data_IF_562182758902
#
_entry.id   IF_562182758902
#
_cell.length_a   1.000
_cell.length_b   1.000
_cell.length_c   1.000
_cell.angle_alpha   90.00
_cell.angle_beta   90.00
_cell.angle_gamma   90.00
#
_symmetry.space_group_name_H-M   'P 1'
#
loop_
_entity.id
_entity.type
_entity.pdbx_description
1 polymer ?
#
# COMPACT_ATOMS: atom_id res chain seq x y z
N UNK A 1 10.94 8.95 -12.22
CA UNK A 1 11.02 9.30 -10.97
C UNK A 1 10.16 8.49 -10.10
N UNK A 2 10.32 7.20 -10.03
CA UNK A 2 9.26 6.36 -9.04
C UNK A 2 9.11 6.92 -7.37
N UNK A 3 7.91 7.12 -7.27
CA UNK A 3 7.30 7.36 -6.15
C UNK A 3 6.97 6.53 -5.37
N UNK A 4 6.82 6.06 -4.19
CA UNK A 4 6.45 5.33 -3.65
C UNK A 4 4.74 5.26 -3.63
N UNK A 5 4.00 4.20 -3.57
CA UNK A 5 2.59 4.59 -3.44
C UNK A 5 1.91 5.04 -2.75
N UNK A 6 1.12 6.32 -3.51
CA UNK A 6 0.71 7.28 -2.83
C UNK A 6 -0.84 7.02 -2.22
N UNK A 7 -0.68 6.25 -1.30
CA UNK A 7 -2.31 6.20 -0.72
C UNK A 7 -2.01 6.32 0.19
N UNK A 8 -0.99 7.02 1.12
CA UNK A 8 -1.14 7.90 2.37
C UNK A 8 -1.24 9.42 2.64
N UNK A 9 -1.28 9.99 1.11
CA UNK A 9 -2.08 11.09 1.29
C UNK A 9 -3.39 11.31 1.88
N UNK A 10 -4.00 10.78 3.16
CA UNK A 10 -4.90 11.29 3.77
C UNK A 10 -5.11 12.94 3.63
N UNK A 11 -5.25 13.50 2.83
CA UNK A 11 -5.50 14.72 2.75
C UNK A 11 -7.38 14.44 3.64
N UNK A 12 -7.16 15.37 4.82
CA UNK A 12 -8.35 15.13 5.73
C UNK A 12 -8.97 16.14 4.81
N UNK A 13 -10.23 15.76 4.59
CA UNK A 13 -11.09 16.77 4.30
C UNK A 13 -11.65 16.95 5.52
N UNK A 14 -12.12 18.64 5.69
CA UNK A 14 -12.54 19.44 6.32
C UNK A 14 -14.25 18.55 6.31
N UNK A 15 -14.45 17.41 7.68
CA UNK A 15 -16.08 17.30 7.68
C UNK A 15 -16.64 18.54 7.84
N UNK A 16 -16.73 19.24 7.09
CA UNK A 16 -17.83 20.41 7.39
C UNK A 16 -19.55 20.12 7.68
N UNK A 17 -20.24 20.06 8.26
CA UNK A 17 -21.04 20.03 9.23
C UNK A 17 -22.40 18.75 9.66
N UNK A 18 -23.34 18.74 10.35
CA UNK A 18 -22.96 18.68 11.77
C UNK A 18 -24.38 17.88 12.18
N UNK A 19 -23.77 17.48 14.06
CA UNK A 19 -25.31 17.20 14.61
C UNK A 19 -25.51 16.09 15.27
N UNK A 20 -25.25 14.77 14.60
CA UNK A 20 -25.65 13.85 14.99
C UNK A 20 -24.49 12.90 15.79
N UNK A 21 -24.21 12.50 17.02
CA UNK A 21 -23.93 11.53 17.37
C UNK A 21 -24.42 10.50 17.19
N UNK A 22 -23.19 9.36 17.70
CA UNK A 22 -23.70 7.93 17.56
C UNK A 22 -24.80 7.79 17.97
N UNK A 23 -26.21 7.40 17.49
CA UNK A 23 -27.28 6.84 17.93
C UNK A 23 -27.09 5.47 17.85
N UNK A 24 -26.58 4.65 19.16
CA UNK A 24 -27.04 3.41 19.66
C UNK A 24 -28.28 2.98 19.62
N UNK A 25 -28.35 2.11 19.27
CA UNK A 25 -29.94 0.96 18.60
C UNK A 25 -30.30 0.37 20.03
N UNK A 26 -30.61 1.14 21.38
CA UNK A 26 -30.69 0.03 22.24
C UNK A 26 -31.94 -0.48 22.29
N UNK A 27 -32.31 -1.69 22.63
CA UNK A 27 -33.80 -2.15 22.82
C UNK A 27 -34.78 -1.76 23.76
N UNK A 28 -33.84 -0.91 24.90
CA UNK A 28 -34.75 0.01 25.82
C UNK A 28 -34.44 1.54 25.49
N UNK A 29 -35.32 2.28 24.74
CA UNK A 29 -35.75 3.70 25.13
C UNK A 29 -34.56 4.74 24.69
N UNK A 30 -34.99 5.67 24.20
CA UNK A 30 -33.28 6.52 23.71
C UNK A 30 -33.25 7.18 25.41
N UNK A 31 -32.00 6.70 25.19
CA UNK A 31 -30.86 7.17 26.18
C UNK A 31 -30.25 8.17 25.27
N UNK A 32 -30.53 9.39 25.28
CA UNK A 32 -29.62 10.88 24.82
C UNK A 32 -28.66 10.53 25.96
N UNK A 33 -27.70 10.41 25.86
CA UNK A 33 -26.19 10.78 26.87
C UNK A 33 -25.89 12.25 26.58
N UNK A 34 -26.58 12.87 27.31
CA UNK A 34 -26.18 14.71 27.36
C UNK A 34 -24.99 14.95 27.54
N UNK A 35 -23.71 14.17 27.17
CA UNK A 35 -22.34 14.47 27.00
C UNK A 35 -21.82 13.98 25.41
N UNK A 36 -20.69 14.98 24.84
CA UNK A 36 -20.19 15.03 23.61
C UNK A 36 -19.46 13.77 24.07
N UNK A 37 -19.33 13.06 23.03
CA UNK A 37 -18.74 11.16 23.17
C UNK A 37 -17.73 11.26 22.23
N UNK A 38 -16.27 10.80 22.85
CA UNK A 38 -15.08 10.81 22.06
C UNK A 38 -15.33 9.43 20.74
N UNK A 39 -15.50 9.83 19.34
CA UNK A 39 -15.63 8.12 18.68
C UNK A 39 -14.26 7.06 19.10
N UNK A 40 -14.19 5.62 19.56
CA UNK A 40 -13.46 4.92 19.46
C UNK A 40 -11.90 4.72 20.69
N UNK A 41 -12.54 5.65 21.68
CA UNK A 41 -11.40 5.99 22.50
C UNK A 41 -11.56 5.43 24.15
N UNK A 42 -12.98 4.31 24.06
CA UNK A 42 -13.55 3.85 25.12
C UNK A 42 -12.32 2.55 25.99
N UNK A 43 -11.71 1.97 25.91
CA UNK A 43 -10.34 1.23 26.17
C UNK A 43 -9.32 1.30 26.25
N UNK A 44 -8.74 1.48 27.41
CA UNK A 44 -7.45 1.69 28.25
C UNK A 44 -6.39 0.70 27.21
N UNK A 45 -6.79 -0.76 27.28
CA UNK A 45 -6.12 -1.14 26.83
C UNK A 45 -5.26 -0.97 25.34
N UNK A 46 -6.31 -0.24 24.53
CA UNK A 46 -5.99 -0.02 23.53
C UNK A 46 -5.09 1.41 22.83
N UNK A 47 -4.92 1.85 23.94
CA UNK A 47 -3.60 2.68 24.01
C UNK A 47 -2.62 2.69 23.20
N UNK A 48 -2.40 3.37 22.40
CA UNK A 48 -1.44 3.16 21.27
C UNK A 48 0.26 3.80 21.64
N UNK A 49 1.06 2.54 21.85
CA UNK A 49 2.24 2.70 22.49
C UNK A 49 3.73 2.95 21.52
N UNK A 50 4.55 3.68 22.22
CA UNK A 50 5.63 4.25 21.48
C UNK A 50 6.01 2.78 20.17
N UNK A 51 6.56 1.57 20.69
CA UNK A 51 6.74 0.53 20.22
C UNK A 51 5.94 0.49 19.03
N UNK A 52 4.45 0.05 19.43
CA UNK A 52 3.41 -0.06 18.23
C UNK A 52 3.65 0.74 17.24
N UNK A 53 3.65 2.28 17.45
CA UNK A 53 4.19 3.79 16.58
C UNK A 53 5.13 3.31 15.47
N UNK A 54 6.23 2.87 15.87
CA UNK A 54 7.43 1.78 15.85
C UNK A 54 7.39 0.83 14.78
N UNK A 55 6.62 -0.02 15.46
CA UNK A 55 6.41 -1.38 14.58
C UNK A 55 5.35 -1.09 13.51
N UNK A 56 4.56 0.09 13.32
CA UNK A 56 4.14 0.67 12.09
C UNK A 56 4.80 0.85 11.45
N UNK A 57 5.89 1.97 11.51
CA UNK A 57 6.41 2.55 10.87
C UNK A 57 7.53 1.45 10.09
N UNK A 58 8.16 0.44 10.62
CA UNK A 58 9.11 -0.97 10.75
C UNK A 58 8.45 -1.62 9.67
N UNK A 59 7.34 -2.06 9.80
CA UNK A 59 6.19 -2.35 8.28
C UNK A 59 6.35 -1.66 7.22
N UNK A 60 6.28 -0.65 7.21
CA UNK A 60 6.20 0.38 6.38
C UNK A 60 7.61 0.18 5.60
N UNK A 61 8.85 0.70 6.14
CA UNK A 61 9.96 0.39 5.82
C UNK A 61 10.10 -1.03 5.14
N UNK A 62 9.34 -1.97 5.57
CA UNK A 62 9.20 -3.47 4.54
C UNK A 62 8.40 -3.44 3.39
N UNK A 63 7.68 -2.43 3.53
CA UNK A 63 6.48 -2.79 1.97
C UNK A 63 6.57 -1.51 1.68
N UNK A 64 8.16 -0.82 1.58
CA UNK A 64 7.95 0.25 0.64
C UNK A 64 7.84 0.04 -1.05
N UNK A 65 8.12 -1.14 -1.69
CA UNK A 65 7.34 -0.71 -2.75
C UNK A 65 8.63 -1.73 -3.76
N UNK A 66 10.05 -1.85 -2.97
CA UNK A 66 10.89 -2.47 -4.07
C UNK A 66 10.81 -3.57 -4.60
N UNK A 67 10.42 -4.38 -3.85
CA UNK A 67 10.24 -5.73 -4.22
C UNK A 67 9.26 -5.79 -5.16
N UNK A 68 8.54 -6.31 -4.94
CA UNK A 68 6.76 -6.88 -5.64
C UNK A 68 6.58 -5.38 -6.82
N UNK A 69 6.44 -4.15 -6.46
CA UNK A 69 6.31 -3.36 -6.92
C UNK A 69 6.93 -2.19 -7.86
N UNK A 70 8.57 -2.38 -7.47
CA UNK A 70 9.69 -2.32 -8.66
C UNK A 70 10.46 -3.03 -9.30
N UNK A 71 10.95 -3.98 -8.38
CA UNK A 71 12.13 -4.65 -9.42
C UNK A 71 11.25 -6.15 -9.65
N UNK A 72 10.01 -6.66 -9.23
CA UNK A 72 9.25 -7.66 -9.81
C UNK A 72 9.04 -7.39 -11.31
N UNK A 73 8.13 -6.24 -11.42
CA UNK A 73 7.42 -5.81 -12.63
C UNK A 73 9.47 -5.56 -13.78
N UNK A 74 10.08 -5.44 -13.34
CA UNK A 74 11.56 -4.75 -13.98
C UNK A 74 11.99 -6.20 -14.87
N UNK A 75 11.95 -7.20 -13.71
CA UNK A 75 12.24 -8.47 -14.14
C UNK A 75 11.42 -9.45 -14.82
N UNK A 76 9.84 -9.04 -14.73
CA UNK A 76 9.48 -9.35 -15.58
C UNK A 76 9.40 -9.27 -17.04
N UNK A 77 9.49 -7.52 -17.04
CA UNK A 77 9.89 -6.98 -18.32
C UNK A 77 10.91 -7.21 -18.82
N UNK A 78 12.17 -7.97 -18.75
CA UNK A 78 13.26 -8.08 -18.99
C UNK A 78 13.29 -9.52 -19.69
N UNK A 79 12.63 -10.07 -19.03
CA UNK A 79 11.99 -12.03 -19.41
C UNK A 79 11.33 -11.34 -20.86
N UNK A 80 10.73 -10.87 -20.74
CA UNK A 80 9.64 -10.70 -22.41
C UNK A 80 10.39 -9.94 -23.09
N UNK A 81 11.29 -9.28 -22.94
CA UNK A 81 12.56 -8.62 -24.11
C UNK A 81 13.21 -9.64 -24.35
N UNK A 82 14.09 -10.23 -23.74
CA UNK A 82 14.42 -11.54 -24.00
C UNK A 82 14.07 -12.73 -24.91
N UNK A 83 12.57 -12.85 -24.49
CA UNK A 83 11.74 -13.97 -25.01
C UNK A 83 11.36 -13.38 -26.24
N UNK A 84 11.22 -12.22 -26.55
CA UNK A 84 11.15 -11.54 -27.52
C UNK A 84 12.13 -11.65 -28.70
N UNK A 85 13.27 -11.00 -28.11
CA UNK A 85 14.73 -11.29 -28.82
C UNK A 85 15.08 -12.93 -29.66
N UNK A 86 14.33 -13.91 -28.49
CA UNK A 86 14.54 -15.28 -28.97
C UNK A 86 13.86 -15.62 -29.54
N UNK A 87 12.55 -15.03 -30.17
CA UNK A 87 11.79 -16.03 -30.79
C UNK A 87 12.12 -14.99 -32.47
N UNK A 88 12.46 -13.79 -32.59
CA UNK A 88 11.82 -12.99 -33.64
C UNK A 88 13.16 -12.08 -34.02
N UNK A 89 14.32 -12.45 -33.35
CA UNK A 89 15.83 -12.02 -33.33
C UNK A 89 16.04 -10.16 -32.82
N UNK A 90 17.30 -10.10 -32.45
CA UNK A 90 17.22 -8.75 -31.58
C UNK A 90 16.30 -7.31 -31.94
N UNK A 91 15.89 -7.34 -32.38
CA UNK A 91 14.54 -6.34 -33.19
C UNK A 91 13.27 -6.49 -32.71
N UNK A 92 13.18 -7.94 -32.01
CA UNK A 92 11.46 -8.15 -32.33
C UNK A 92 11.54 -7.73 -30.84
N UNK A 93 10.34 -6.85 -30.81
CA UNK A 93 10.14 -5.93 -29.15
C UNK A 93 8.11 -6.89 -29.25
N UNK A 94 7.72 -7.55 -30.12
CA UNK A 94 6.38 -8.20 -30.12
C UNK A 94 6.71 -9.72 -29.73
N UNK A 95 5.47 -10.10 -28.89
CA UNK A 95 5.40 -11.49 -28.07
C UNK A 95 3.77 -11.45 -28.49
N UNK A 96 3.32 -12.62 -28.85
CA UNK A 96 2.15 -13.61 -29.24
C UNK A 96 1.68 -13.16 -27.12
N UNK A 97 0.48 -12.81 -26.78
CA UNK A 97 -0.07 -12.35 -25.67
C UNK A 97 -1.30 -11.96 -25.48
N UNK A 98 -2.00 -12.89 -25.08
CA UNK A 98 -3.69 -12.54 -24.72
C UNK A 98 -4.68 -12.73 -26.25
N UNK A 99 -3.86 -14.36 -27.06
CA UNK A 99 -5.01 -13.68 -27.93
C UNK A 99 -4.53 -12.84 -29.41
N UNK A 100 -3.39 -11.98 -29.05
CA UNK A 100 -3.30 -10.75 -30.11
C UNK A 100 -1.03 -10.74 -29.74
N UNK A 101 -0.72 -10.73 -31.47
CA UNK A 101 0.24 -10.11 -31.09
C UNK A 101 1.00 -8.55 -30.71
N UNK A 102 1.75 -8.34 -29.33
CA UNK A 102 0.99 -7.06 -28.44
C UNK A 102 3.04 -6.50 -28.17
N UNK A 103 3.55 -5.95 -28.52
CA UNK A 103 4.86 -5.06 -28.01
C UNK A 103 4.65 -5.55 -26.30
N UNK A 104 6.22 -5.76 -25.93
CA UNK A 104 6.21 -5.48 -24.28
C UNK A 104 5.80 -4.74 -23.75
N UNK A 105 5.54 -3.61 -24.02
CA UNK A 105 5.07 -2.64 -23.30
C UNK A 105 3.24 -2.63 -22.96
N UNK A 106 2.97 -3.15 -24.00
CA UNK A 106 1.75 -3.28 -24.17
C UNK A 106 0.95 -4.71 -23.47
N UNK A 107 1.82 -5.28 -23.48
CA UNK A 107 1.81 -6.76 -22.30
C UNK A 107 1.84 -6.34 -20.87
N UNK A 108 2.92 -5.49 -20.26
CA UNK A 108 3.01 -4.91 -19.15
C UNK A 108 1.77 -4.11 -18.60
N UNK A 109 1.31 -3.38 -19.77
CA UNK A 109 0.30 -2.37 -19.21
C UNK A 109 -1.02 -3.15 -19.08
N UNK A 110 -1.36 -4.37 -19.96
CA UNK A 110 -2.41 -5.07 -19.94
C UNK A 110 -2.17 -6.00 -18.34
N UNK A 111 -1.64 -6.51 -18.23
CA UNK A 111 -0.94 -7.29 -16.86
C UNK A 111 -1.24 -6.35 -15.33
N UNK A 112 -0.77 -5.12 -15.64
CA UNK A 112 -1.55 -3.93 -14.56
C UNK A 112 -2.95 -3.73 -14.88
N UNK A 113 -3.50 -3.44 -15.86
CA UNK A 113 -4.97 -3.44 -15.83
C UNK A 113 -5.60 -4.84 -15.77
N UNK A 114 -5.02 -5.87 -15.92
CA UNK A 114 -5.82 -7.31 -15.36
C UNK A 114 -5.59 -7.36 -13.95
N UNK A 115 -4.68 -6.99 -13.14
CA UNK A 115 -3.89 -6.88 -11.92
C UNK A 115 -5.14 -5.97 -10.95
N UNK A 116 -5.39 -4.69 -11.54
CA UNK A 116 -6.37 -3.66 -11.13
C UNK A 116 -7.67 -4.50 -10.95
N UNK A 117 -8.40 -4.95 -11.87
CA UNK A 117 -9.46 -5.87 -12.15
C UNK A 117 -9.73 -6.66 -10.82
N UNK A 118 -8.93 -7.29 -11.00
CA UNK A 118 -8.88 -8.47 -10.13
C UNK A 118 -8.74 -7.98 -8.74
N UNK A 119 -8.15 -7.09 -8.12
CA UNK A 119 -7.82 -6.12 -7.19
C UNK A 119 -9.10 -5.49 -6.73
N UNK A 120 -10.03 -5.42 -7.80
CA UNK A 120 -11.32 -4.40 -7.47
C UNK A 120 -12.75 -5.87 -6.92
N UNK A 121 -12.53 -6.64 -7.30
CA UNK A 121 -13.13 -8.11 -7.35
C UNK A 121 -12.62 -8.52 -5.54
N UNK A 122 -11.15 -8.82 -5.58
CA UNK A 122 -10.98 -9.08 -4.02
C UNK A 122 -11.28 -8.01 -2.95
N UNK A 123 -11.15 -6.23 -3.24
CA UNK A 123 -11.85 -5.62 -2.36
C UNK A 123 -13.12 -5.92 -2.40
N UNK A 124 -13.73 -5.57 -2.58
CA UNK A 124 -15.34 -6.33 -2.92
C UNK A 124 -15.63 -7.09 -1.54
N UNK A 125 -14.51 -8.47 -2.10
CA UNK A 125 -14.85 -9.26 -0.90
C UNK A 125 -14.54 -9.21 0.46
N UNK A 126 -13.24 -8.72 0.23
CA UNK A 126 -12.33 -8.65 1.63
C UNK A 126 -12.25 -7.16 2.23
N UNK A 127 -12.70 -6.27 1.58
CA UNK A 127 -12.84 -4.61 2.23
C UNK A 127 -13.03 -4.38 3.57
N UNK A 128 -14.22 -5.38 3.60
CA UNK A 128 -15.08 -4.90 4.70
C UNK A 128 -14.69 -5.40 5.79
N UNK A 129 -13.47 -6.50 6.15
CA UNK A 129 -12.92 -7.02 6.96
C UNK A 129 -12.00 -6.25 7.60
N UNK A 130 -12.11 -4.88 6.94
CA UNK A 130 -10.79 -3.79 6.90
C UNK A 130 -11.43 -3.15 7.74
N UNK A 131 -12.81 -2.53 7.86
CA UNK A 131 -13.09 -1.90 8.75
C UNK A 131 -14.10 -2.69 9.81
N UNK A 132 -14.96 -4.16 10.22
CA UNK A 132 -15.29 -4.92 10.61
C UNK A 132 -14.62 -5.84 11.15
N UNK A 133 -15.13 -6.14 12.68
CA UNK A 133 -14.50 -6.81 13.87
C UNK A 133 -12.86 -6.53 13.78
N UNK A 134 -12.41 -7.67 14.59
CA UNK A 134 -11.02 -7.80 14.89
C UNK A 134 -10.17 -8.90 14.04
N UNK A 135 -10.58 -9.08 13.16
CA UNK A 135 -9.84 -10.18 11.99
C UNK A 135 -8.73 -9.51 10.55
N UNK A 136 -8.60 -8.12 10.76
CA UNK A 136 -7.75 -7.37 9.74
C UNK A 136 -6.11 -7.71 10.10
N UNK A 137 -5.59 -8.03 11.40
CA UNK A 137 -4.38 -8.25 11.72
C UNK A 137 -4.00 -9.79 11.04
N UNK A 138 -4.59 -10.58 10.98
CA UNK A 138 -5.06 -12.18 10.70
C UNK A 138 -4.78 -12.15 8.90
N UNK A 139 -5.56 -11.01 8.42
CA UNK A 139 -5.98 -11.22 7.03
C UNK A 139 -4.41 -10.37 6.35
N UNK A 140 -3.91 -9.32 7.01
CA UNK A 140 -2.70 -8.80 7.12
C UNK A 140 -1.40 -9.86 6.73
N UNK A 141 -1.25 -10.21 8.06
CA UNK A 141 -0.09 -11.98 8.33
C UNK A 141 -0.07 -12.59 7.17
N UNK A 142 -1.62 -13.22 6.92
CA UNK A 142 -1.58 -13.99 5.76
C UNK A 142 -1.33 -13.80 3.98
N UNK A 143 -1.66 -12.21 4.01
CA UNK A 143 -1.29 -11.48 2.62
C UNK A 143 0.41 -11.53 2.18
N UNK A 144 0.67 -10.38 3.93
CA UNK A 144 2.17 -10.79 4.00
C UNK A 144 2.84 -11.99 3.34
N UNK A 145 2.71 -12.84 4.01
CA UNK A 145 3.21 -14.68 4.10
C UNK A 145 2.97 -14.71 2.40
N UNK A 146 2.00 -14.80 1.63
CA UNK A 146 1.84 -14.94 0.45
C UNK A 146 2.92 -13.67 -0.71
N UNK A 147 3.03 -12.40 0.09
CA UNK A 147 3.73 -11.55 -0.95
C UNK A 147 5.24 -12.27 -0.44
N UNK A 148 5.42 -12.78 0.82
CA UNK A 148 7.12 -13.11 0.65
C UNK A 148 7.51 -14.86 -0.11
N UNK A 149 6.35 -15.66 -0.11
CA UNK A 149 6.38 -16.84 -0.88
C UNK A 149 6.71 -16.23 -2.47
N UNK A 150 6.29 -15.54 -2.82
CA UNK A 150 6.27 -14.73 -4.35
C UNK A 150 7.38 -13.89 -4.42
N UNK A 151 7.80 -13.16 -4.03
CA UNK A 151 9.39 -12.63 -3.78
C UNK A 151 10.42 -13.54 -3.60
N UNK A 152 10.23 -14.96 -2.88
CA UNK A 152 11.24 -15.91 -2.68
C UNK A 152 10.94 -16.76 -4.11
N UNK A 153 10.44 -16.79 -4.42
CA UNK A 153 9.75 -17.67 -5.75
C UNK A 153 10.34 -17.06 -7.17
N UNK A 154 10.37 -15.55 -6.79
CA UNK A 154 11.61 -15.15 -8.25
C UNK A 154 12.40 -15.61 -8.23
N UNK A 155 13.36 -16.30 -6.92
CA UNK A 155 14.58 -16.91 -7.19
C UNK A 155 14.67 -18.02 -8.13
N UNK A 156 13.09 -18.26 -8.44
CA UNK A 156 13.29 -19.63 -9.52
C UNK A 156 12.92 -19.89 -11.23
N UNK A 157 12.77 -18.36 -10.96
CA UNK A 157 12.36 -17.59 -12.34
C UNK A 157 13.67 -16.37 -13.38
N UNK A 158 13.75 -16.67 -13.39
CA UNK A 158 15.37 -16.17 -13.87
C UNK A 158 15.71 -16.77 -15.92
N UNK A 159 14.96 -17.58 -16.16
CA UNK A 159 15.87 -17.77 -17.63
C UNK A 159 14.54 -17.29 -18.29
N UNK A 160 14.81 -16.80 -20.16
CA UNK A 160 13.80 -16.06 -20.46
C UNK A 160 13.19 -16.83 -21.25
N UNK A 161 12.98 -18.21 -21.16
CA UNK A 161 11.30 -19.79 -21.32
C UNK A 161 10.77 -19.31 -20.32
N UNK A 162 11.07 -18.80 -18.64
CA UNK A 162 9.94 -18.36 -17.99
C UNK A 162 9.15 -17.19 -17.78
N UNK A 163 9.26 -16.63 -19.08
CA UNK A 163 8.40 -14.91 -18.85
C UNK A 163 7.29 -15.45 -18.71
N UNK A 164 6.40 -16.28 -18.62
CA UNK A 164 4.98 -16.72 -18.80
C UNK A 164 4.61 -16.77 -17.16
N UNK A 165 5.71 -17.54 -16.66
CA UNK A 165 5.65 -17.71 -14.81
C UNK A 165 5.81 -16.37 -14.30
N UNK A 166 7.05 -15.42 -14.95
CA UNK A 166 7.37 -14.39 -14.27
C UNK A 166 6.78 -13.11 -14.34
N UNK A 167 5.69 -12.84 -15.37
CA UNK A 167 4.46 -12.25 -15.57
C UNK A 167 3.29 -12.59 -14.81
N UNK A 168 2.83 -14.30 -14.00
CA UNK A 168 2.07 -14.67 -13.12
C UNK A 168 2.87 -14.31 -11.92
N UNK A 169 4.22 -14.56 -11.70
CA UNK A 169 4.44 -13.39 -10.26
C UNK A 169 4.32 -12.31 -10.43
N UNK A 170 5.10 -11.72 -11.20
CA UNK A 170 4.49 -10.21 -11.21
C UNK A 170 2.86 -9.83 -11.04
N UNK A 171 2.34 -10.31 -12.00
CA UNK A 171 0.65 -9.91 -11.50
C UNK A 171 0.41 -10.15 -10.34
N UNK A 172 0.29 -11.65 -9.53
CA UNK A 172 -0.25 -11.83 -8.22
C UNK A 172 0.51 -10.81 -6.92
N UNK A 173 1.72 -10.66 -7.28
CA UNK A 173 3.26 -9.98 -6.40
C UNK A 173 2.45 -8.63 -6.24
N UNK A 174 1.91 -7.81 -7.63
CA UNK A 174 1.99 -6.60 -7.49
C UNK A 174 0.26 -6.76 -6.86
N UNK A 175 -0.38 -7.73 -6.87
CA UNK A 175 -2.17 -7.74 -6.10
C UNK A 175 -1.60 -7.92 -4.40
N UNK A 176 -0.88 -8.29 -4.26
CA UNK A 176 0.16 -9.18 -3.22
C UNK A 176 0.02 -7.91 -2.56
N UNK A 177 1.50 -7.13 -3.08
CA UNK A 177 1.89 -5.79 -2.09
C UNK A 177 0.89 -4.90 -2.08
N UNK A 178 -0.70 -4.89 -3.06
CA UNK A 178 -1.20 -3.66 -3.01
C UNK A 178 -2.24 -3.65 -1.71
N UNK A 179 -2.64 -5.30 -1.67
CA UNK A 179 -3.77 -5.72 -0.29
C UNK A 179 -2.89 -5.47 0.93
N UNK A 180 -1.48 -6.12 0.93
CA UNK A 180 -1.22 -5.66 2.04
C UNK A 180 -0.64 -4.26 2.75
N UNK A 181 -0.31 -3.32 1.60
CA UNK A 181 -0.27 -1.76 1.71
C UNK A 181 -2.05 -1.49 2.08
N UNK A 182 -3.10 -1.88 1.58
CA UNK A 182 -4.55 -1.28 1.96
C UNK A 182 -4.67 -2.08 3.56
N UNK A 183 -4.19 -3.10 3.56
CA UNK A 183 -4.59 -3.34 4.86
C UNK A 183 -3.89 -3.12 6.41
N UNK A 184 -2.83 -2.75 5.99
CA UNK A 184 -1.62 -1.61 7.02
C UNK A 184 -2.32 -0.53 7.09
N UNK A 185 -2.34 0.07 6.21
CA UNK A 185 -3.02 1.51 6.16
C UNK A 185 -4.09 1.46 6.94
N UNK A 186 -5.25 0.51 6.71
CA UNK A 186 -6.51 0.16 7.44
C UNK A 186 -6.30 0.39 8.98
N UNK A 187 -5.29 0.12 9.17
CA UNK A 187 -4.23 -0.02 11.07
C UNK A 187 -4.35 1.57 11.53
N UNK A 188 -4.40 2.26 10.79
CA UNK A 188 -3.82 4.13 10.90
C UNK A 188 -5.28 5.09 11.84
N UNK A 189 -6.11 5.10 11.18
CA UNK A 189 -7.29 5.61 12.06
C UNK A 189 -7.20 5.34 13.29
N UNK A 190 -7.39 3.91 13.99
CA UNK A 190 -7.67 3.07 15.24
C UNK A 190 -6.03 3.59 15.58
N UNK A 191 -4.68 3.57 14.93
CA UNK A 191 -3.58 3.58 15.92
C UNK A 191 -3.77 4.88 16.14
N UNK A 192 -3.85 6.36 15.51
CA UNK A 192 -4.20 7.73 15.40
C UNK A 192 -4.93 8.45 16.71
N UNK A 193 -6.35 7.74 16.73
CA UNK A 193 -7.17 8.09 17.33
C UNK A 193 -6.80 7.71 18.75
N UNK A 194 -6.27 6.41 18.95
CA UNK A 194 -5.64 5.63 20.38
C UNK A 194 -4.45 6.29 20.66
N UNK A 195 -3.86 7.22 20.15
CA UNK A 195 -2.27 7.73 21.31
C UNK A 195 -3.07 8.42 22.84
N UNK A 196 -1.87 8.64 23.13
CA UNK A 196 -2.23 9.19 24.52
C UNK A 196 -3.08 10.63 24.65
N UNK A 197 -1.97 11.43 23.48
CA UNK A 197 -3.25 13.10 23.55
C UNK A 197 -4.13 12.88 22.93
N UNK A 198 -4.73 12.42 22.20
CA UNK A 198 -6.16 11.90 21.36
C UNK A 198 -6.97 11.50 22.63
N UNK A 199 -6.38 10.78 23.49
CA UNK A 199 -7.41 10.11 24.93
C UNK A 199 -7.42 11.14 25.85
N UNK A 200 -6.42 11.88 25.76
CA UNK A 200 -6.51 12.72 26.82
C UNK A 200 -7.28 14.25 26.25
N UNK A 201 -7.50 14.55 25.24
CA UNK A 201 -8.26 15.36 24.27
C UNK A 201 -9.90 14.79 24.18
N UNK A 202 -10.00 13.46 24.14
CA UNK A 202 -11.55 12.50 24.57
C UNK A 202 -12.22 13.16 25.30
N UNK A 203 -11.04 13.11 26.86
CA UNK A 203 -11.53 12.99 28.04
C UNK A 203 -12.02 15.01 28.03
N UNK A 204 -11.39 15.87 27.79
CA UNK A 204 -11.37 17.26 27.72
C UNK A 204 -12.50 17.59 26.98
N UNK A 205 -12.77 16.84 25.82
CA UNK A 205 -14.05 17.12 25.08
C UNK A 205 -15.48 16.55 25.46
N UNK A 206 -15.42 15.14 26.62
CA UNK A 206 -16.16 14.74 27.25
C UNK A 206 -17.02 15.61 28.56
N UNK A 207 -15.56 15.75 29.28
CA UNK A 207 -15.76 17.32 30.31
C UNK A 207 -16.21 18.20 29.85
N UNK A 208 -16.44 18.53 28.32
CA UNK A 208 -17.23 19.94 27.63
C UNK A 208 -16.39 20.50 28.31
N UNK A 209 -14.96 20.85 27.93
CA UNK A 209 -13.77 21.63 28.09
C UNK A 209 -13.30 22.09 26.98
N UNK A 210 -13.27 21.60 25.80
CA UNK A 210 -12.53 22.13 24.21
C UNK A 210 -14.23 22.06 23.19
N UNK A 211 -14.05 22.38 22.45
CA UNK A 211 -15.36 22.17 21.33
C UNK A 211 -14.92 21.46 20.65
N UNK A 212 -16.26 20.65 19.70
CA UNK A 212 -15.50 19.63 18.26
C UNK A 212 -15.12 19.56 17.56
N UNK A 213 -14.62 21.15 17.08
CA UNK A 213 -13.93 21.91 15.75
C UNK A 213 -12.37 21.47 16.55
N UNK A 214 -12.17 21.94 17.94
CA UNK A 214 -10.98 21.83 18.19
C UNK A 214 -10.19 20.54 18.58
N UNK A 215 -11.16 19.91 18.93
CA UNK A 215 -10.97 17.88 18.39
C UNK A 215 -10.23 17.58 17.56
N UNK A 216 -11.12 17.42 16.77
CA UNK A 216 -11.54 17.65 15.14
C UNK A 216 -9.97 18.04 14.45
N UNK A 217 -9.99 19.58 14.83
CA UNK A 217 -8.49 20.00 14.68
C UNK A 217 -7.13 19.32 15.20
N UNK A 218 -7.41 18.68 16.29
CA UNK A 218 -6.16 17.61 17.12
C UNK A 218 -6.19 16.45 16.46
N UNK A 219 -7.20 15.84 16.19
CA UNK A 219 -7.19 14.56 15.31
C UNK A 219 -6.56 14.71 13.67
N UNK A 220 -6.37 15.33 13.11
CA UNK A 220 -6.22 15.81 11.65
C UNK A 220 -5.04 16.18 12.17
N UNK A 221 -4.16 17.09 12.55
CA UNK A 221 -2.71 17.67 12.91
C UNK A 221 -2.16 15.97 13.32
N UNK A 222 -2.69 15.20 14.24
CA UNK A 222 -2.45 14.28 14.81
C UNK A 222 -1.85 13.26 13.76
N UNK A 223 -3.28 12.75 12.91
CA UNK A 223 -2.89 11.66 11.68
C UNK A 223 -2.02 12.50 10.87
N UNK A 224 -1.72 13.58 10.39
CA UNK A 224 -0.80 14.58 9.63
C UNK A 224 0.64 13.99 10.15
N UNK A 225 0.72 14.75 11.27
CA UNK A 225 2.39 14.10 12.00
C UNK A 225 2.33 12.56 11.93
N UNK A 226 1.84 11.95 12.39
CA UNK A 226 2.24 10.03 12.08
C UNK A 226 2.51 9.73 10.46
N UNK A 227 1.24 10.31 9.59
CA UNK A 227 1.58 10.05 8.40
C UNK A 227 2.93 10.09 7.63
N UNK A 228 2.83 11.27 7.50
CA UNK A 228 4.32 11.97 7.52
C UNK A 228 5.21 11.51 8.01
N UNK A 229 5.80 10.86 9.45
CA UNK A 229 6.64 10.69 10.00
C UNK A 229 6.67 9.12 9.50
N UNK A 230 6.01 8.46 9.14
CA UNK A 230 6.03 7.20 8.79
C UNK A 230 6.47 7.07 7.13
N UNK A 231 6.10 8.11 6.71
CA UNK A 231 6.26 8.71 5.08
C UNK A 231 7.93 8.99 5.34
N UNK A 232 8.69 9.96 5.94
CA UNK A 232 10.03 10.12 6.07
C UNK A 232 11.01 8.97 6.54
N UNK A 233 10.44 8.08 7.43
CA UNK A 233 11.08 6.94 8.31
C UNK A 233 11.15 5.90 7.43
N UNK A 234 10.48 5.82 6.67
CA UNK A 234 10.10 4.74 5.13
C UNK A 234 10.78 5.21 4.57
N UNK A 235 11.06 6.95 3.77
CA UNK A 235 11.89 7.11 2.63
C UNK A 235 13.66 6.80 2.83
N UNK A 236 13.90 7.37 4.25
CA UNK A 236 15.33 6.81 4.98
C UNK A 236 15.56 5.23 5.16
N UNK A 237 14.93 4.93 5.63
CA UNK A 237 14.66 3.18 5.65
C UNK A 237 15.35 2.64 3.90
N UNK A 238 14.66 3.09 3.36
CA UNK A 238 14.56 2.87 1.53
C UNK A 238 15.95 3.16 1.27
N UNK A 239 16.76 4.11 1.11
CA UNK A 239 17.61 4.68 1.09
C UNK A 239 18.69 3.47 1.63
N UNK A 240 18.43 3.43 2.75
CA UNK A 240 19.69 1.87 3.35
C UNK A 240 19.60 0.96 2.63
N UNK A 241 18.30 0.38 2.25
CA UNK A 241 18.10 -0.95 1.95
C UNK A 241 18.72 -0.58 0.63
N UNK A 242 18.71 0.55 -0.09
CA UNK A 242 19.09 0.49 -1.34
C UNK A 242 20.58 0.95 -1.96
N UNK A 243 21.49 1.27 -0.73
CA UNK A 243 22.70 1.14 -0.70
C UNK A 243 23.20 -0.41 -0.48
N UNK A 244 22.71 -1.04 0.47
CA UNK A 244 23.14 -2.40 0.90
C UNK A 244 22.54 -3.22 -0.59
N UNK A 245 21.99 -3.09 -1.50
CA UNK A 245 21.53 -3.57 -2.79
C UNK A 245 22.67 -2.70 -3.96
N UNK A 246 22.95 -2.28 -3.72
CA UNK A 246 24.14 -1.58 -4.55
C UNK A 246 25.56 -2.72 -4.39
N UNK A 247 26.02 -2.76 -3.08
CA UNK A 247 27.00 -3.50 -2.36
C UNK A 247 26.46 -4.92 -3.29
N UNK A 248 25.46 -5.42 -3.35
CA UNK A 248 24.86 -6.58 -3.51
C UNK A 248 25.11 -7.04 -5.17
N UNK A 249 24.91 -6.09 -5.84
CA UNK A 249 25.10 -5.71 -7.26
C UNK A 249 26.44 -5.83 -7.34
N UNK A 250 27.05 -4.91 -6.65
CA UNK A 250 28.64 -5.38 -7.28
C UNK A 250 29.14 -6.86 -6.82
N UNK A 251 29.04 -7.16 -5.95
CA UNK A 251 29.19 -8.66 -5.63
C UNK A 251 28.74 -9.92 -6.49
N UNK A 252 27.43 -9.88 -7.07
CA UNK A 252 27.11 -10.14 -8.20
C UNK A 252 27.85 -10.23 -9.63
N UNK A 253 28.04 -8.68 -9.66
CA UNK A 253 28.88 -8.48 -11.34
C UNK A 253 28.00 -8.62 -12.25
N UNK A 254 26.63 -8.08 -11.79
CA UNK A 254 25.47 -7.95 -13.12
C UNK A 254 25.46 -7.01 -13.83
N UNK A 255 26.72 -6.27 -14.27
CA UNK A 255 26.94 -5.93 -15.81
C UNK A 255 27.61 -6.90 -16.39
N UNK A 256 28.29 -8.28 -15.96
CA UNK A 256 29.04 -8.67 -16.86
C UNK A 256 28.84 -9.75 -17.76
N UNK A 257 27.34 -9.95 -17.71
CA UNK A 257 26.50 -10.51 -19.02
C UNK A 257 24.80 -10.50 -18.43
N UNK A 258 24.20 -10.95 -19.15
CA UNK A 258 22.29 -10.89 -19.59
C UNK A 258 22.46 -11.89 -18.04
N UNK A 259 22.64 -12.35 -18.56
CA UNK A 259 22.43 -14.22 -17.45
C UNK A 259 22.99 -13.57 -15.56
N UNK A 260 23.82 -12.54 -15.82
CA UNK A 260 23.83 -12.11 -14.03
C UNK A 260 23.14 -11.06 -13.82
N UNK A 261 23.11 -10.25 -14.95
CA UNK A 261 21.80 -9.44 -14.85
C UNK A 261 20.32 -10.08 -14.18
N UNK A 262 19.79 -10.91 -14.95
CA UNK A 262 19.01 -11.88 -14.57
C UNK A 262 18.71 -12.49 -12.92
N UNK A 263 19.92 -13.20 -12.94
CA UNK A 263 20.27 -13.20 -11.47
C UNK A 263 19.87 -12.66 -10.69
N UNK A 264 20.83 -11.29 -10.55
CA UNK A 264 20.76 -9.97 -10.09
C UNK A 264 19.45 -9.58 -9.64
N UNK A 265 18.69 -9.72 -10.76
CA UNK A 265 17.35 -8.72 -10.03
C UNK A 265 16.74 -9.93 -9.17
N UNK A 266 16.60 -11.08 -9.32
CA UNK A 266 15.93 -12.60 -8.59
C UNK A 266 16.31 -12.43 -7.27
N UNK A 267 17.82 -12.20 -6.97
CA UNK A 267 18.37 -11.43 -5.92
C UNK A 267 17.85 -10.71 -5.03
N UNK A 268 17.46 -9.65 -5.79
CA UNK A 268 17.51 -8.26 -5.80
C UNK A 268 16.05 -7.98 -4.74
N UNK A 269 14.83 -8.64 -5.82
CA UNK A 269 13.72 -9.27 -5.18
C UNK A 269 13.51 -10.27 -3.71
N UNK A 270 14.62 -11.01 -3.77
CA UNK A 270 14.23 -11.78 -2.72
C UNK A 270 14.92 -11.19 -1.44
N UNK A 271 15.82 -10.43 -1.72
CA UNK A 271 16.42 -9.38 -0.69
C UNK A 271 15.75 -8.67 -0.02
N UNK A 272 15.10 -7.45 -0.71
CA UNK A 272 14.43 -6.70 -0.22
C UNK A 272 13.09 -7.47 0.52
N UNK A 273 12.57 -8.67 -0.12
CA UNK A 273 11.34 -9.46 0.20
C UNK A 273 11.73 -9.87 1.81
N UNK A 274 12.91 -10.49 1.78
CA UNK A 274 13.89 -10.73 3.22
C UNK A 274 14.01 -9.81 4.10
N UNK A 275 13.92 -8.54 4.02
CA UNK A 275 14.06 -7.30 4.99
C UNK A 275 12.75 -6.86 4.92
N UNK A 276 11.50 -6.94 4.04
CA UNK A 276 10.32 -7.03 4.55
C UNK A 276 9.99 -7.55 5.53
N UNK A 277 10.31 -8.77 5.32
CA UNK A 277 9.74 -10.34 6.18
C UNK A 277 10.14 -9.74 7.65
N UNK A 278 11.71 -9.18 8.06
CA UNK A 278 12.01 -9.41 8.79
C UNK A 278 11.21 -7.91 9.95
N UNK A 279 10.95 -6.58 9.06
CA UNK A 279 10.57 -5.88 9.49
C UNK A 279 9.38 -5.68 9.85
N UNK A 280 8.58 -6.61 9.24
CA UNK A 280 7.18 -6.92 9.37
C UNK A 280 6.74 -7.07 10.69
N UNK A 281 7.74 -8.27 11.15
CA UNK A 281 7.51 -9.03 12.25
C UNK A 281 7.17 -8.46 13.88
N UNK A 282 8.01 -6.91 14.20
CA UNK A 282 7.28 -5.99 15.43
C UNK A 282 5.94 -5.92 14.80
N UNK A 283 5.96 -5.19 13.78
CA UNK A 283 4.20 -5.31 13.32
C UNK A 283 3.29 -6.54 14.30
N UNK A 284 3.47 -7.57 13.35
CA UNK A 284 2.54 -8.81 13.74
C UNK A 284 2.38 -8.76 15.67
N UNK A 285 3.62 -8.66 16.37
CA UNK A 285 3.88 -9.17 17.28
C UNK A 285 2.77 -8.00 18.15
N UNK A 286 3.19 -6.66 17.92
CA UNK A 286 2.85 -5.65 18.64
C UNK A 286 1.57 -4.58 18.70
N UNK A 287 0.85 -5.25 17.50
CA UNK A 287 -0.11 -4.27 16.97
C UNK A 287 -1.50 -4.96 17.89
N UNK A 288 -2.01 -4.08 18.38
CA UNK A 288 -3.09 -4.46 18.87
C UNK A 288 -4.63 -4.81 18.02
N UNK A 289 -4.80 -5.79 18.61
CA UNK A 289 -6.49 -6.14 18.46
C UNK A 289 -7.60 -5.41 18.24
N UNK A 290 -7.38 -4.01 17.88
CA UNK A 290 -8.44 -2.84 17.66
C UNK A 290 -9.95 -3.96 17.42
N UNK A 291 -11.04 -3.47 17.95
CA UNK A 291 -12.00 -3.78 17.07
C UNK A 291 -12.68 -2.96 16.07
N UNK A 292 -13.06 -2.79 14.98
CA UNK A 292 -13.36 -2.38 14.18
C UNK A 292 -15.36 -2.14 14.58
N UNK A 293 -16.34 -1.72 13.65
CA UNK A 293 -17.14 -1.26 13.62
C UNK A 293 -18.20 -2.92 13.81
N UNK A 294 -18.83 -2.94 14.72
CA UNK A 294 -19.97 -3.84 14.67
C UNK A 294 -20.54 -4.44 13.56
N UNK A 295 -20.39 -5.53 12.90
CA UNK A 295 -21.44 -5.45 11.85
C UNK A 295 -22.82 -5.53 11.59
N UNK A 296 -23.07 -6.23 13.19
CA UNK A 296 -24.56 -6.65 13.09
C UNK A 296 -25.01 -7.44 12.20
N UNK A 297 -24.44 -8.18 11.38
CA UNK A 297 -24.45 -9.14 9.95
C UNK A 297 -23.36 -9.60 10.02
N UNK A 298 -23.62 -10.64 8.58
CA UNK A 298 -21.91 -11.21 8.58
C UNK A 298 -21.29 -10.33 7.87
N UNK A 299 -19.47 -10.08 7.70
CA UNK A 299 -19.07 -8.64 7.29
C UNK A 299 -18.71 -8.77 6.01
N UNK A 300 -19.00 -10.03 5.45
CA UNK A 300 -19.41 -9.85 3.80
C UNK A 300 -20.49 -8.84 3.32
N UNK A 301 -21.44 -9.63 3.98
CA UNK A 301 -22.89 -9.30 3.51
C UNK A 301 -23.05 -7.40 4.35
N UNK A 302 -22.21 -6.98 5.08
CA UNK A 302 -22.33 -5.90 5.67
C UNK A 302 -21.26 -5.00 4.78
N UNK A 303 -20.60 -5.79 4.19
CA UNK A 303 -19.79 -4.78 2.82
C UNK A 303 -20.19 -4.53 1.91
N UNK A 304 -21.27 -5.91 0.94
CA UNK A 304 -22.21 -5.04 -0.04
C UNK A 304 -23.07 -4.19 0.82
N UNK A 305 -23.77 -4.13 1.71
CA UNK A 305 -24.45 -3.47 2.15
C UNK A 305 -24.49 -2.25 2.92
N UNK A 306 -23.17 -1.52 3.02
CA UNK A 306 -22.68 -0.42 3.03
C UNK A 306 -22.51 0.02 1.47
N UNK A 307 -22.42 -0.94 0.60
CA UNK A 307 -21.80 -0.33 -0.71
C UNK A 307 -23.09 0.14 -1.74
N UNK A 308 -23.93 -0.66 -0.86
CA UNK A 308 -25.55 0.12 -1.24
C UNK A 308 -25.74 1.00 -0.80
N UNK A 309 -26.03 1.05 0.27
CA UNK A 309 -26.24 2.42 0.98
C UNK A 309 -25.87 3.07 0.55
N UNK A 310 -24.16 3.26 0.25
CA UNK A 310 -23.11 4.48 -0.28
C UNK A 310 -23.66 4.93 -1.84
N UNK A 311 -24.33 3.78 -2.64
CA UNK A 311 -24.76 4.16 -3.65
C UNK A 311 -25.53 4.75 -3.47
N UNK A 312 -26.89 4.30 -2.79
CA UNK A 312 -28.40 4.87 -3.29
C UNK A 312 -28.22 6.35 -2.04
N UNK A 313 -27.79 6.88 -1.42
CA UNK A 313 -27.41 7.62 -0.96
C UNK A 313 -26.45 8.98 -1.20
N UNK A 314 -25.42 8.49 -2.20
CA UNK A 314 -24.58 9.24 -2.99
C UNK A 314 -25.04 10.44 -3.33
N UNK A 315 -26.04 10.79 -3.95
CA UNK A 315 -26.78 12.09 -4.76
C UNK A 315 -27.33 12.83 -3.20
N UNK A 316 -27.03 12.85 -2.05
CA UNK A 316 -27.45 13.49 -1.11
C UNK A 316 -26.08 14.11 -0.81
N UNK A 317 -25.63 13.46 -1.47
CA UNK A 317 -23.81 13.93 -0.83
C UNK A 317 -23.29 14.26 -2.27
N UNK A 318 -22.94 15.43 -3.28
CA UNK A 318 -22.74 15.54 -4.38
C UNK A 318 -21.25 15.85 -4.25
N UNK A 319 -21.04 16.83 -3.31
CA UNK A 319 -19.80 17.29 -3.06
C UNK A 319 -18.89 15.98 -2.75
N UNK A 320 -19.10 14.91 -1.93
CA UNK A 320 -18.42 14.29 -1.79
C UNK A 320 -18.61 12.85 -2.67
N UNK A 321 -19.56 12.97 -3.71
CA UNK A 321 -19.00 11.91 -4.97
C UNK A 321 -18.64 12.86 -5.82
N UNK A 322 -18.58 14.49 -5.89
CA UNK A 322 -17.50 14.98 -6.87
C UNK A 322 -16.00 14.95 -6.63
N UNK A 323 -15.60 15.01 -5.08
CA UNK A 323 -14.35 14.64 -4.43
C UNK A 323 -13.89 13.19 -5.18
N UNK A 324 -14.94 12.32 -4.76
CA UNK A 324 -14.71 10.88 -5.05
C UNK A 324 -13.89 10.43 -6.73
N UNK A 325 -14.56 10.75 -7.29
CA UNK A 325 -14.77 11.11 -9.10
C UNK A 325 -13.02 11.45 -9.14
N UNK A 326 -12.65 13.16 -8.39
CA UNK A 326 -11.42 13.58 -9.09
C UNK A 326 -10.34 12.88 -8.03
N UNK A 327 -10.58 11.70 -6.90
CA UNK A 327 -9.49 11.04 -5.88
C UNK A 327 -9.51 9.81 -7.00
N UNK A 328 -10.24 9.67 -7.71
CA UNK A 328 -10.21 7.88 -8.31
C UNK A 328 -9.48 8.32 -9.83
N UNK A 329 -9.74 9.57 -10.18
CA UNK A 329 -9.10 9.72 -11.43
C UNK A 329 -7.87 10.41 -11.25
N UNK A 330 -7.66 11.27 -9.83
CA UNK A 330 -5.63 11.07 -9.46
C UNK A 330 -5.30 10.48 -8.85
N UNK A 331 -5.81 9.23 -8.30
CA UNK A 331 -5.25 7.71 -7.76
C UNK A 331 -5.03 7.10 -9.51
N UNK A 332 -5.86 7.34 -10.18
CA UNK A 332 -5.15 6.21 -11.39
C UNK A 332 -4.45 6.41 -12.24
N UNK A 333 -4.65 8.06 -12.61
CA UNK A 333 -4.15 9.15 -13.49
C UNK A 333 -2.44 8.27 -12.86
N UNK A 334 -2.26 8.58 -11.92
CA UNK A 334 -0.83 8.81 -10.58
C UNK A 334 -0.11 7.67 -11.12
N UNK A 335 -0.88 6.60 -10.39
CA UNK A 335 -0.63 4.95 -10.53
C UNK A 335 0.06 4.68 -11.54
N UNK A 336 -0.53 5.06 -13.28
CA UNK A 336 -0.23 4.96 -14.53
C UNK A 336 0.82 5.69 -14.91
N UNK A 337 0.72 6.64 -14.23
CA UNK A 337 2.21 7.84 -15.01
C UNK A 337 3.07 6.99 -13.90
N UNK A 338 3.30 6.42 -12.85
CA UNK A 338 4.26 5.93 -12.74
C UNK A 338 4.80 4.77 -13.19
N UNK A 339 3.68 3.92 -13.13
CA UNK A 339 4.15 2.30 -14.24
C UNK A 339 4.62 2.76 -15.63
N UNK A 340 4.31 3.72 -16.65
CA UNK A 340 4.36 4.34 -17.86
C UNK A 340 5.48 4.60 -17.70
N UNK A 341 6.13 5.83 -16.94
CA UNK A 341 7.75 6.04 -16.53
C UNK A 341 9.01 4.94 -16.22
N UNK A 342 8.61 3.86 -15.35
CA UNK A 342 8.74 2.80 -15.24
C UNK A 342 9.37 1.76 -16.38
N UNK A 343 8.38 1.66 -17.05
CA UNK A 343 8.19 1.01 -18.57
C UNK A 343 9.31 1.88 -19.33
N UNK A 344 9.14 2.71 -19.75
CA UNK A 344 10.08 3.89 -20.39
C UNK A 344 11.36 4.09 -19.85
N UNK A 345 11.82 3.97 -18.73
CA UNK A 345 13.24 4.20 -18.01
C UNK A 345 13.46 2.81 -18.16
N UNK A 346 13.13 1.74 -18.12
CA UNK A 346 13.87 0.28 -18.23
C UNK A 346 14.11 -0.09 -19.73
N UNK A 347 13.05 0.38 -20.56
CA UNK A 347 13.57 0.43 -22.30
C UNK A 347 14.84 1.31 -22.27
N UNK A 348 14.66 2.49 -21.40
CA UNK A 348 16.01 3.60 -22.01
C UNK A 348 17.36 2.90 -21.55
N UNK A 349 17.05 2.27 -20.90
CA UNK A 349 18.46 2.09 -19.56
C UNK A 349 18.89 0.17 -19.82
N UNK A 350 18.28 -0.08 -20.94
CA UNK A 350 18.62 -1.67 -21.34
C UNK A 350 18.27 -2.53 -20.39
N UNK A 351 17.16 -2.54 -19.80
CA UNK A 351 17.23 -3.02 -18.17
C UNK A 351 18.45 -3.48 -17.49
N UNK A 352 19.00 -2.61 -17.46
CA UNK A 352 20.67 -2.12 -16.78
C UNK A 352 20.15 -1.92 -14.90
N UNK A 353 19.99 -3.20 -13.99
CA UNK A 353 19.46 -3.25 -12.69
C UNK A 353 20.30 -2.48 -11.80
N UNK A 354 21.57 -1.97 -11.95
CA UNK A 354 22.82 -0.46 -11.12
C UNK A 354 22.05 0.48 -11.62
N UNK A 355 21.82 0.60 -13.28
CA UNK A 355 21.50 2.36 -13.62
C UNK A 355 19.76 2.47 -12.50
N UNK A 356 19.12 1.40 -13.02
CA UNK A 356 17.65 1.30 -12.42
C UNK A 356 17.57 1.39 -10.90
N UNK A 357 18.80 0.84 -10.54
CA UNK A 357 18.62 1.13 -8.48
C UNK A 357 19.30 2.68 -8.64
N UNK A 358 19.85 3.22 -9.17
CA UNK A 358 20.63 4.70 -9.40
C UNK A 358 19.93 5.56 -8.91
N UNK A 359 18.67 5.72 -10.37
CA UNK A 359 17.79 6.16 -10.79
C UNK A 359 16.67 6.62 -9.68
N UNK A 360 16.40 5.31 -8.62
CA UNK A 360 15.53 4.76 -7.38
C UNK A 360 16.34 5.55 -6.50
N UNK A 361 17.40 5.33 -6.05
CA UNK A 361 18.18 6.50 -5.14
C UNK A 361 17.73 7.84 -5.42
N UNK A 362 17.88 8.13 -6.64
CA UNK A 362 17.85 9.77 -6.82
C UNK A 362 16.49 10.24 -6.55
N UNK A 363 15.28 9.43 -6.85
CA UNK A 363 14.11 9.68 -6.61
C UNK A 363 13.24 9.48 -5.26
N UNK A 364 13.82 8.75 -4.43
CA UNK A 364 13.65 8.47 -3.13
C UNK A 364 14.15 9.63 -2.55
N UNK A 365 15.67 9.48 -2.41
CA UNK A 365 16.60 10.70 -1.67
C UNK A 365 15.58 12.22 -1.80
N UNK A 366 15.11 12.61 -3.27
CA UNK A 366 13.89 14.01 -3.74
C UNK A 366 13.17 13.57 -2.81
N UNK A 367 12.28 12.32 -2.89
CA UNK A 367 11.33 12.40 -1.85
C UNK A 367 11.48 12.77 -0.45
N UNK A 368 12.64 12.09 0.12
CA UNK A 368 12.38 12.26 1.42
C UNK A 368 12.91 14.09 1.74
N UNK A 369 13.88 14.64 1.14
CA UNK A 369 13.82 15.91 1.08
C UNK A 369 12.35 16.69 0.94
N UNK A 370 11.86 16.18 0.09
CA UNK A 370 10.58 16.49 -0.29
C UNK A 370 9.61 16.60 1.13
N UNK A 371 9.34 15.80 1.43
CA UNK A 371 8.90 15.53 2.60
C UNK A 371 9.22 16.48 4.33
N UNK A 372 10.80 16.45 4.07
CA UNK A 372 11.10 17.04 5.28
C UNK A 372 11.13 18.82 4.68
N UNK A 373 10.90 19.10 3.94
CA UNK A 373 11.05 20.57 3.07
C UNK A 373 9.60 21.07 3.51
N UNK A 374 8.91 20.49 2.99
CA UNK A 374 7.32 20.80 3.92
C UNK A 374 6.66 20.32 5.29
#
# INVERSE_FOLDING_TARGET
>A
MASAAPGLAQVAASAEDPSKGMVEDGKDGLVEQDHPIAPDQYDERFETSRWEIWAYYSYYIGNNGLTLFNFAPTAAQNLLAQQAEAIGGPDNTILYFAGADRTINSIVLLSNGISFAIQIVIFLILGSYADFGTFRPNILIVLSLVAFGIGFGWLGVHYESQWQTGLGLYIIGLIAYQLCLTYWTAAFPGLARNTRIMRDKAREFEAGTITRDEYDHVDSMKRNELSNMAFYIQSLGEIVILAVIVGVMFALNVNASVANNNWGLSVLIAFASGVWLLLAIPWFILEKRRPGQDPGMNIVIAGFWQLWRALTQIWQLKQSLFYLIGYFLLGDSLNTTVTVVGTLQNEIVAYNTLQLTYLLIVGIAAQALGIWAF
#
